data_IF_577543237623
#
_entry.id   IF_577543237623
#
_cell.length_a   1.000
_cell.length_b   1.000
_cell.length_c   1.000
_cell.angle_alpha   90.00
_cell.angle_beta   90.00
_cell.angle_gamma   90.00
#
_symmetry.space_group_name_H-M   'P 1'
#
loop_
_entity.id
_entity.type
_entity.pdbx_description
1 polymer ?
#
# COMPACT_ATOMS: atom_id res chain seq x y z
N UNK A 1 36.79 -28.60 17.37
CA UNK A 1 35.63 -28.40 16.41
C UNK A 1 34.22 -27.90 17.35
N UNK A 2 34.43 -26.40 17.98
CA UNK A 2 33.48 -26.03 18.54
C UNK A 2 31.98 -26.03 18.12
N UNK A 3 31.16 -27.03 19.19
CA UNK A 3 29.59 -27.40 18.60
C UNK A 3 29.30 -25.54 18.74
N UNK A 4 28.50 -25.38 17.45
CA UNK A 4 27.37 -24.67 17.57
C UNK A 4 26.20 -23.89 18.51
N UNK A 5 26.30 -23.71 19.30
CA UNK A 5 25.07 -23.50 20.54
C UNK A 5 24.14 -23.37 19.13
N UNK A 6 22.55 -24.22 19.58
CA UNK A 6 21.67 -24.19 18.73
C UNK A 6 21.54 -22.74 18.44
N UNK A 7 21.09 -22.81 17.52
CA UNK A 7 20.57 -21.10 17.57
C UNK A 7 19.07 -21.49 18.10
N UNK A 8 19.04 -20.24 18.66
CA UNK A 8 17.47 -20.04 19.97
C UNK A 8 16.65 -19.40 18.59
N UNK A 9 15.72 -20.80 18.67
CA UNK A 9 14.10 -20.39 17.89
C UNK A 9 13.63 -19.49 18.76
N UNK A 10 13.48 -18.43 16.91
CA UNK A 10 12.86 -17.19 17.15
C UNK A 10 12.25 -16.55 15.79
N UNK A 11 10.99 -16.30 15.91
CA UNK A 11 9.93 -16.12 17.44
C UNK A 11 10.06 -16.97 17.57
N UNK A 12 9.53 -17.34 18.97
CA UNK A 12 8.67 -18.38 19.88
C UNK A 12 7.85 -18.62 18.98
N UNK A 13 7.41 -19.68 18.73
CA UNK A 13 6.22 -20.74 17.59
C UNK A 13 4.90 -20.53 18.69
N UNK A 14 4.20 -20.02 18.00
CA UNK A 14 2.48 -19.96 18.49
C UNK A 14 2.14 -20.71 19.27
N UNK A 15 2.60 -22.29 19.01
CA UNK A 15 1.88 -23.78 19.71
C UNK A 15 2.61 -23.70 20.99
N UNK A 16 4.02 -22.80 21.27
CA UNK A 16 4.92 -22.73 22.40
C UNK A 16 4.19 -22.37 23.34
N UNK A 17 3.75 -21.56 23.18
CA UNK A 17 2.83 -20.33 24.07
C UNK A 17 1.59 -21.50 25.67
N UNK A 18 1.74 -21.27 26.38
CA UNK A 18 1.12 -21.58 27.19
C UNK A 18 -0.54 -21.33 26.95
N UNK A 19 -1.69 -22.37 26.84
CA UNK A 19 -3.01 -22.40 26.67
C UNK A 19 -2.96 -20.84 27.65
N UNK A 20 -3.25 -19.69 27.25
CA UNK A 20 -4.17 -18.85 28.32
C UNK A 20 -5.63 -18.93 27.46
N UNK A 21 -6.65 -19.18 28.92
CA UNK A 21 -7.81 -19.49 28.61
C UNK A 21 -8.51 -17.85 29.05
N UNK A 22 -9.60 -16.72 28.55
CA UNK A 22 -9.85 -15.64 28.60
C UNK A 22 -9.86 -14.82 27.91
N UNK A 23 -10.32 -13.58 27.80
CA UNK A 23 -10.18 -12.55 26.96
C UNK A 23 -8.83 -12.47 26.26
N UNK A 24 -8.94 -11.88 25.28
CA UNK A 24 -7.90 -10.96 24.47
C UNK A 24 -6.75 -10.92 25.25
N UNK A 25 -6.63 -9.44 26.12
CA UNK A 25 -5.96 -9.12 26.89
C UNK A 25 -5.32 -9.79 28.04
N UNK A 26 -6.12 -10.75 28.43
CA UNK A 26 -5.14 -12.12 29.11
C UNK A 26 -4.21 -12.94 28.27
N UNK A 27 -4.44 -13.06 27.13
CA UNK A 27 -3.83 -13.66 26.05
C UNK A 27 -2.73 -12.93 25.66
N UNK A 28 -3.01 -11.48 25.34
CA UNK A 28 -1.35 -10.75 25.19
C UNK A 28 -0.73 -11.06 26.62
N UNK A 29 -1.02 -10.33 27.68
CA UNK A 29 -0.45 -10.14 28.68
C UNK A 29 0.15 -11.52 29.04
N UNK A 30 0.08 -12.85 28.85
CA UNK A 30 0.57 -13.97 29.28
C UNK A 30 2.06 -13.90 28.44
N UNK A 31 1.23 -13.70 26.88
CA UNK A 31 2.61 -13.99 26.06
C UNK A 31 3.54 -12.97 26.04
N UNK A 32 3.23 -11.87 26.59
CA UNK A 32 4.39 -10.56 26.83
C UNK A 32 5.14 -11.02 28.00
N UNK A 33 5.03 -12.12 29.35
CA UNK A 33 5.49 -12.55 30.29
C UNK A 33 6.11 -13.65 30.05
N UNK A 34 5.83 -14.42 29.34
CA UNK A 34 6.55 -15.68 28.50
C UNK A 34 7.80 -14.65 27.62
N UNK A 35 7.40 -13.94 27.05
CA UNK A 35 8.07 -13.34 25.99
C UNK A 35 8.35 -12.01 26.18
N UNK A 36 9.32 -11.05 26.70
CA UNK A 36 9.00 -9.87 26.99
C UNK A 36 9.36 -8.66 26.12
N UNK A 37 9.98 -9.81 24.47
CA UNK A 37 10.33 -9.23 23.24
C UNK A 37 8.68 -8.70 22.57
N UNK A 38 7.93 -9.43 22.93
CA UNK A 38 6.47 -9.39 22.02
C UNK A 38 6.47 -8.02 21.92
N UNK A 39 6.35 -7.42 23.38
CA UNK A 39 6.02 -6.08 23.70
C UNK A 39 6.69 -5.22 23.12
N UNK A 40 8.07 -4.91 22.79
CA UNK A 40 8.76 -4.19 21.97
C UNK A 40 8.30 -3.97 20.87
N UNK A 41 8.93 -5.37 19.67
CA UNK A 41 8.14 -5.67 18.54
C UNK A 41 6.67 -4.93 17.81
N UNK A 42 5.78 -5.34 19.26
CA UNK A 42 4.49 -4.58 19.21
C UNK A 42 4.47 -3.03 19.54
N UNK A 43 5.50 -2.11 20.01
CA UNK A 43 5.93 -1.15 20.76
C UNK A 43 6.37 -0.36 19.35
N UNK A 44 7.17 -1.00 18.44
CA UNK A 44 8.13 -0.60 16.97
C UNK A 44 7.06 -0.42 16.36
N UNK A 45 6.22 -1.89 16.14
CA UNK A 45 4.97 -1.82 15.19
C UNK A 45 3.39 -0.36 14.95
N UNK A 46 3.42 -0.68 16.41
CA UNK A 46 2.17 0.64 17.05
C UNK A 46 3.04 2.17 16.27
N UNK A 47 4.45 2.19 16.37
CA UNK A 47 4.81 3.95 16.36
C UNK A 47 5.09 3.65 15.07
N UNK A 48 5.24 2.25 13.65
CA UNK A 48 5.63 2.35 12.54
C UNK A 48 4.01 2.97 12.06
N UNK A 49 2.77 2.60 12.79
CA UNK A 49 1.36 2.81 12.33
C UNK A 49 1.37 4.11 12.33
N UNK A 50 1.31 4.68 13.57
CA UNK A 50 1.14 6.09 13.96
C UNK A 50 2.35 6.90 12.97
N UNK A 51 3.56 6.40 12.87
CA UNK A 51 4.15 7.78 11.63
C UNK A 51 3.63 7.67 10.30
N UNK A 52 2.69 6.55 10.04
CA UNK A 52 2.14 6.75 8.75
C UNK A 52 1.01 7.66 8.54
N UNK A 53 0.52 7.46 9.61
CA UNK A 53 -0.73 8.52 9.89
C UNK A 53 -0.10 10.21 9.63
N UNK A 54 1.27 10.58 10.28
CA UNK A 54 1.99 11.26 10.64
C UNK A 54 2.51 11.97 9.02
N UNK A 55 3.08 10.99 8.06
CA UNK A 55 3.78 10.53 7.22
C UNK A 55 3.18 12.08 6.11
N UNK A 56 1.72 12.41 5.81
CA UNK A 56 1.92 13.49 5.37
C UNK A 56 2.00 14.68 5.79
N UNK A 57 2.42 15.36 7.09
CA UNK A 57 3.30 16.61 7.89
C UNK A 57 4.75 16.15 7.40
N UNK A 58 5.15 15.33 7.47
CA UNK A 58 6.77 15.37 6.63
C UNK A 58 7.12 15.90 5.55
N UNK A 59 5.88 15.16 4.71
CA UNK A 59 6.05 15.89 3.06
C UNK A 59 5.74 17.08 2.80
N UNK A 60 4.44 17.72 3.78
CA UNK A 60 4.30 19.11 3.69
C UNK A 60 5.62 20.09 3.97
N UNK A 61 5.81 19.48 5.39
CA UNK A 61 7.46 20.22 6.13
C UNK A 61 8.22 20.40 4.85
N UNK A 62 8.66 19.09 4.17
CA UNK A 62 9.62 18.99 3.69
C UNK A 62 9.75 19.93 2.22
N UNK A 63 8.59 20.10 1.47
CA UNK A 63 8.07 21.18 0.27
C UNK A 63 8.08 22.22 0.60
N UNK A 64 7.87 22.83 2.03
CA UNK A 64 7.85 24.13 3.05
C UNK A 64 9.58 24.38 2.50
N UNK A 65 9.89 23.86 3.51
CA UNK A 65 11.66 23.82 3.32
C UNK A 65 12.63 23.77 2.11
N UNK A 66 12.31 23.03 1.20
CA UNK A 66 12.47 23.28 0.04
C UNK A 66 11.98 24.80 -1.05
N UNK A 67 11.35 25.13 -1.01
CA UNK A 67 10.57 26.27 -1.22
C UNK A 67 11.29 27.46 -0.63
N UNK A 68 11.49 27.48 0.72
CA UNK A 68 12.49 28.29 0.98
C UNK A 68 13.76 28.14 0.79
N UNK A 69 14.12 27.57 1.00
CA UNK A 69 15.77 27.12 -0.12
C UNK A 69 15.76 27.30 -1.25
N UNK A 70 14.88 27.21 -2.30
CA UNK A 70 14.97 27.83 -3.82
C UNK A 70 14.77 29.13 -3.47
N UNK A 71 13.93 29.92 -3.10
CA UNK A 71 13.93 31.33 -2.69
C UNK A 71 14.95 31.96 -2.47
N UNK A 72 16.31 31.66 -1.35
CA UNK A 72 17.24 32.54 -1.27
C UNK A 72 17.90 31.68 -1.70
N UNK A 73 17.76 30.66 -2.87
CA UNK A 73 19.30 30.54 -3.71
C UNK A 73 19.08 31.59 -5.40
N UNK A 74 17.46 31.21 -5.81
CA UNK A 74 17.13 32.45 -6.32
C UNK A 74 17.57 33.73 -6.05
N UNK A 75 17.34 34.34 -4.74
CA UNK A 75 18.09 35.80 -4.50
C UNK A 75 19.19 35.78 -4.99
N UNK A 76 20.08 34.75 -4.39
CA UNK A 76 21.66 34.21 -4.06
C UNK A 76 21.96 34.23 -6.40
N UNK A 77 20.56 34.00 -7.04
CA UNK A 77 21.21 34.17 -8.74
C UNK A 77 21.61 32.70 -8.91
N UNK A 78 21.38 31.89 -8.10
CA UNK A 78 21.71 30.29 -7.85
C UNK A 78 20.93 29.01 -8.34
N UNK A 79 21.10 28.24 -9.41
CA UNK A 79 20.08 27.18 -9.75
C UNK A 79 19.64 27.11 -8.38
N UNK A 80 18.40 26.26 -8.83
CA UNK A 80 17.63 25.21 -7.64
C UNK A 80 18.25 24.37 -7.44
N UNK A 81 18.85 23.68 -6.20
CA UNK A 81 18.99 22.26 -5.90
C UNK A 81 18.17 21.83 -4.37
N UNK A 82 18.33 20.47 -4.45
CA UNK A 82 17.73 19.75 -3.54
C UNK A 82 18.51 20.15 -2.25
N UNK A 83 17.79 20.42 -1.45
CA UNK A 83 18.08 20.99 0.26
C UNK A 83 18.47 19.28 0.83
N UNK A 84 19.28 19.20 1.26
CA UNK A 84 19.48 17.54 2.39
C UNK A 84 18.41 17.33 3.23
N UNK A 85 18.26 18.76 3.90
CA UNK A 85 17.11 18.92 5.12
C UNK A 85 15.72 18.52 4.76
N UNK A 86 15.29 18.83 3.45
CA UNK A 86 14.19 18.83 2.58
C UNK A 86 14.00 17.17 1.96
N UNK A 87 14.82 16.95 1.62
CA UNK A 87 14.96 15.28 1.39
C UNK A 87 15.08 14.38 2.22
N UNK A 88 15.40 14.61 3.35
CA UNK A 88 15.15 13.85 4.56
C UNK A 88 13.88 13.82 5.14
N UNK A 89 13.26 15.04 5.34
CA UNK A 89 11.80 15.04 5.41
C UNK A 89 10.74 14.47 4.45
N UNK A 90 11.43 14.50 3.30
CA UNK A 90 10.59 13.74 2.11
C UNK A 90 10.67 12.27 2.06
N UNK A 91 12.06 11.97 2.29
CA UNK A 91 11.81 10.60 2.79
C UNK A 91 11.45 9.88 4.51
N UNK A 92 10.98 10.56 5.47
CA UNK A 92 10.52 9.91 6.17
C UNK A 92 8.99 10.48 5.67
N UNK A 93 8.50 11.12 4.98
CA UNK A 93 7.14 11.53 4.39
C UNK A 93 6.33 9.82 3.29
N UNK A 94 7.24 9.44 2.74
CA UNK A 94 7.00 8.41 2.00
C UNK A 94 6.94 7.05 2.96
N UNK A 95 4.84 6.57 2.84
CA UNK A 95 4.37 6.05 3.51
C UNK A 95 4.83 4.34 2.47
N UNK A 96 5.35 4.01 1.48
CA UNK A 96 6.19 2.91 1.62
C UNK A 96 7.76 2.40 2.16
N UNK A 97 8.30 3.83 2.70
CA UNK A 97 9.66 4.17 3.20
C UNK A 97 9.18 3.92 4.65
N UNK A 98 7.95 4.50 4.93
CA UNK A 98 7.95 4.26 7.07
C UNK A 98 8.21 2.67 7.08
N UNK A 99 7.34 1.64 6.72
CA UNK A 99 7.78 0.00 7.73
C UNK A 99 9.57 -0.41 6.85
N UNK A 100 9.70 0.16 5.90
CA UNK A 100 11.36 -0.43 5.72
C UNK A 100 12.01 0.78 7.11
N UNK A 101 11.58 2.12 6.94
CA UNK A 101 12.88 2.51 8.20
C UNK A 101 12.44 1.53 9.62
N UNK A 102 10.76 1.76 9.98
CA UNK A 102 10.79 0.95 11.20
C UNK A 102 11.51 -0.54 11.36
N UNK A 103 12.29 -0.84 10.35
CA UNK A 103 13.03 -2.28 10.31
C UNK A 103 14.33 -2.39 11.12
N UNK A 104 14.63 -1.47 10.22
CA UNK A 104 16.03 -0.62 11.55
C UNK A 104 15.94 -0.61 13.05
N UNK A 105 15.01 -0.04 13.29
CA UNK A 105 14.70 0.05 15.20
C UNK A 105 14.42 -1.58 15.28
N UNK A 106 13.63 -2.20 14.55
CA UNK A 106 13.00 -3.93 15.09
C UNK A 106 14.75 -5.08 15.16
N UNK A 107 15.47 -4.38 13.51
CA UNK A 107 16.53 -5.30 13.98
C UNK A 107 17.80 -4.79 14.91
N UNK A 108 17.61 -4.09 15.50
CA UNK A 108 18.85 -3.37 16.26
C UNK A 108 18.16 -4.10 17.66
N UNK A 109 16.84 -3.43 18.12
CA UNK A 109 16.23 -4.47 19.08
C UNK A 109 16.22 -5.97 19.23
N UNK A 110 16.22 -6.74 17.92
CA UNK A 110 16.66 -8.40 18.18
C UNK A 110 18.07 -8.45 18.14
N UNK A 111 18.93 -7.50 17.66
CA UNK A 111 21.06 -7.80 17.53
C UNK A 111 20.93 -7.63 19.60
N UNK A 112 20.27 -6.83 20.03
CA UNK A 112 20.94 -6.34 21.14
C UNK A 112 20.11 -7.68 22.43
N UNK A 113 18.32 -7.83 21.69
CA UNK A 113 18.15 -8.60 22.60
C UNK A 113 18.60 -10.65 22.52
N UNK A 114 18.59 -10.54 21.95
CA UNK A 114 19.34 -12.02 20.93
C UNK A 114 20.23 -12.39 20.28
N UNK A 115 20.84 -11.03 19.87
CA UNK A 115 22.48 -11.35 19.39
C UNK A 115 22.19 -11.15 18.10
N UNK A 116 23.61 -11.42 17.08
CA UNK A 116 23.90 -10.99 15.77
C UNK A 116 23.21 -12.03 15.22
N UNK A 117 23.93 -13.25 15.69
CA UNK A 117 23.57 -15.10 14.89
C UNK A 117 22.02 -15.16 15.07
N UNK A 118 21.32 -15.32 15.73
CA UNK A 118 20.10 -15.09 15.67
C UNK A 118 19.01 -13.75 15.48
N UNK A 119 19.69 -12.44 14.97
CA UNK A 119 19.30 -11.64 14.17
C UNK A 119 19.21 -11.86 12.16
N UNK A 120 20.37 -12.58 11.90
CA UNK A 120 21.05 -13.08 11.11
C UNK A 120 19.75 -14.26 10.34
N UNK A 121 19.90 -15.29 11.12
CA UNK A 121 19.01 -16.39 11.14
C UNK A 121 17.38 -15.98 10.61
N UNK A 122 17.09 -15.28 11.71
CA UNK A 122 15.47 -14.62 11.47
C UNK A 122 15.45 -14.29 9.85
N UNK A 123 16.27 -13.39 9.81
CA UNK A 123 15.84 -12.50 8.76
C UNK A 123 16.26 -13.28 7.03
N UNK A 124 17.42 -14.07 7.40
CA UNK A 124 17.54 -14.69 6.09
C UNK A 124 16.74 -15.94 5.94
N UNK A 125 16.26 -16.80 7.14
CA UNK A 125 16.00 -18.40 7.42
C UNK A 125 14.75 -18.50 7.53
N UNK A 126 14.01 -17.15 8.37
CA UNK A 126 12.38 -17.56 9.33
C UNK A 126 11.80 -16.62 8.36
N UNK A 127 11.92 -15.36 7.75
CA UNK A 127 11.21 -14.36 7.16
C UNK A 127 11.09 -14.84 5.55
N UNK A 128 9.67 -14.90 5.43
CA UNK A 128 9.49 -15.41 4.06
C UNK A 128 9.16 -14.33 3.22
N UNK A 129 10.02 -13.89 1.87
CA UNK A 129 9.90 -12.48 1.12
C UNK A 129 8.97 -13.17 -0.49
N UNK A 130 8.24 -13.88 -0.10
CA UNK A 130 7.83 -14.22 -1.39
C UNK A 130 6.82 -13.21 -1.82
N UNK A 131 6.05 -13.16 -0.88
CA UNK A 131 4.88 -12.35 -0.99
C UNK A 131 5.41 -10.78 -1.12
N UNK A 132 6.05 -10.13 -0.23
CA UNK A 132 6.29 -9.03 -0.36
C UNK A 132 7.08 -8.59 -1.96
N UNK A 133 8.24 -9.45 -2.11
CA UNK A 133 8.92 -9.68 -3.67
C UNK A 133 7.92 -9.17 -4.57
N UNK A 134 6.71 -10.12 -4.55
CA UNK A 134 5.69 -10.33 -5.35
C UNK A 134 5.30 -9.18 -5.90
N UNK A 135 4.73 -8.54 -4.58
CA UNK A 135 3.65 -7.40 -4.43
C UNK A 135 4.72 -6.10 -5.14
N UNK A 136 6.03 -6.02 -4.57
CA UNK A 136 6.95 -4.98 -5.02
C UNK A 136 7.12 -5.25 -6.76
N UNK A 137 7.34 -6.48 -7.21
CA UNK A 137 7.01 -6.42 -8.58
C UNK A 137 5.89 -6.32 -9.30
N UNK A 138 4.74 -6.76 -9.11
CA UNK A 138 3.37 -6.13 -9.98
C UNK A 138 3.03 -5.04 -9.61
N UNK A 139 3.48 -4.26 -8.47
CA UNK A 139 3.28 -2.62 -8.32
C UNK A 139 3.83 -1.72 -9.16
N UNK A 140 5.74 -2.67 -9.38
CA UNK A 140 6.69 -1.76 -10.21
C UNK A 140 6.13 -2.03 -11.69
N UNK A 141 5.75 -3.15 -12.20
CA UNK A 141 5.71 -3.55 -13.35
C UNK A 141 4.24 -2.90 -13.83
N UNK A 142 2.85 -2.82 -12.89
CA UNK A 142 1.48 -2.11 -13.38
C UNK A 142 2.04 -0.15 -13.47
N UNK A 143 3.08 0.06 -12.47
CA UNK A 143 3.58 1.77 -12.42
C UNK A 143 3.99 1.79 -13.96
N UNK A 144 4.33 0.76 -14.97
CA UNK A 144 5.03 1.21 -15.62
C UNK A 144 4.12 2.16 -17.15
N UNK A 145 5.23 2.76 -17.59
CA UNK A 145 4.19 3.97 -18.64
C UNK A 145 3.39 3.17 -19.90
N UNK A 146 3.98 2.13 -20.21
CA UNK A 146 3.30 1.26 -21.29
C UNK A 146 2.07 0.45 -20.39
N UNK A 147 1.52 -0.02 -19.25
CA UNK A 147 0.86 0.09 -18.91
C UNK A 147 -0.48 0.76 -18.71
N UNK A 148 0.32 1.92 -18.12
CA UNK A 148 -0.63 3.13 -17.80
C UNK A 148 -1.23 3.75 -18.92
N UNK A 149 -0.35 3.61 -19.98
CA UNK A 149 -0.34 4.35 -21.39
C UNK A 149 -1.66 3.58 -21.85
N UNK A 150 -1.78 2.02 -22.21
CA UNK A 150 -3.06 0.78 -22.38
C UNK A 150 -3.94 1.50 -21.50
N UNK A 151 -4.11 1.37 -20.48
CA UNK A 151 -5.47 1.51 -19.70
C UNK A 151 -5.60 2.98 -19.83
N UNK A 152 -4.76 4.01 -19.84
CA UNK A 152 -5.08 5.46 -20.44
C UNK A 152 -6.02 4.79 -21.29
N UNK A 153 -5.85 4.57 -22.66
CA UNK A 153 -6.43 4.29 -24.45
C UNK A 153 -7.66 3.60 -23.81
N UNK A 154 -7.99 2.55 -23.55
CA UNK A 154 -8.92 1.93 -23.13
C UNK A 154 -9.95 2.67 -22.55
N UNK A 155 -9.58 3.50 -21.29
CA UNK A 155 -10.99 4.62 -20.52
C UNK A 155 -11.04 5.72 -21.79
N UNK A 156 -10.24 6.28 -22.58
CA UNK A 156 -10.32 7.14 -24.06
C UNK A 156 -11.47 6.04 -25.02
N UNK A 157 -11.28 5.22 -24.90
CA UNK A 157 -11.99 4.26 -26.16
C UNK A 157 -13.34 4.12 -25.77
N UNK A 158 -13.92 3.97 -24.46
CA UNK A 158 -14.73 4.09 -23.71
C UNK A 158 -15.84 5.58 -23.79
N UNK A 159 -14.86 6.50 -23.11
CA UNK A 159 -15.86 7.64 -23.06
C UNK A 159 -15.66 8.17 -24.77
N UNK A 160 -15.37 7.33 -25.74
CA UNK A 160 -15.72 7.99 -27.19
C UNK A 160 -17.21 7.90 -27.56
N UNK A 161 -17.71 6.34 -26.93
CA UNK A 161 -19.09 5.56 -26.83
C UNK A 161 -19.88 6.81 -26.69
N UNK A 162 -19.69 7.67 -25.74
CA UNK A 162 -20.46 8.80 -24.63
C UNK A 162 -20.28 10.01 -25.35
N UNK A 163 -19.58 10.31 -27.03
CA UNK A 163 -18.86 11.61 -27.21
C UNK A 163 -18.07 12.57 -26.77
N UNK A 164 -17.04 11.68 -25.58
CA UNK A 164 -16.21 12.68 -24.99
C UNK A 164 -16.39 13.13 -24.04
N UNK A 165 -17.92 13.67 -23.53
CA UNK A 165 -18.22 14.57 -22.80
C UNK A 165 -17.98 14.10 -21.16
N UNK A 166 -18.21 15.48 -20.19
CA UNK A 166 -17.69 15.37 -19.37
C UNK A 166 -18.27 14.34 -18.34
N UNK A 167 -19.69 13.95 -18.04
CA UNK A 167 -20.29 12.78 -18.19
C UNK A 167 -19.75 12.12 -18.52
N UNK A 168 -19.77 11.21 -20.23
CA UNK A 168 -18.94 10.15 -20.59
C UNK A 168 -17.54 9.85 -20.05
N UNK A 169 -16.60 10.78 -19.69
CA UNK A 169 -15.62 10.82 -18.69
C UNK A 169 -15.76 10.32 -17.59
N UNK A 170 -16.46 10.89 -16.91
CA UNK A 170 -16.91 10.73 -15.27
C UNK A 170 -17.54 9.18 -15.18
N UNK A 171 -18.48 8.26 -15.84
CA UNK A 171 -18.87 7.25 -16.06
C UNK A 171 -17.30 6.49 -16.82
N UNK A 172 -16.83 6.74 -17.49
CA UNK A 172 -15.94 5.53 -18.33
C UNK A 172 -15.21 5.49 -16.83
N UNK A 173 -14.67 6.69 -16.11
CA UNK A 173 -13.55 6.28 -15.17
C UNK A 173 -13.90 6.08 -14.11
N UNK A 174 -15.28 6.21 -13.59
CA UNK A 174 -15.68 5.36 -12.07
C UNK A 174 -15.90 3.84 -12.25
N UNK A 175 -16.44 3.41 -14.07
CA UNK A 175 -16.51 2.01 -14.22
C UNK A 175 -15.28 1.11 -14.61
N UNK A 176 -14.66 2.03 -15.38
CA UNK A 176 -13.65 0.86 -16.30
C UNK A 176 -12.51 0.81 -15.81
N UNK A 177 -11.79 1.93 -14.85
CA UNK A 177 -10.80 2.00 -14.14
C UNK A 177 -10.57 1.09 -12.75
N UNK A 178 -11.89 0.79 -12.08
CA UNK A 178 -12.23 0.05 -11.14
C UNK A 178 -11.34 -1.50 -11.84
N UNK A 179 -12.69 -1.54 -12.63
CA UNK A 179 -12.72 -2.91 -13.41
C UNK A 179 -10.64 -3.15 -14.08
N UNK A 180 -10.52 -2.23 -14.40
CA UNK A 180 -8.87 -2.46 -14.61
C UNK A 180 -7.81 -2.61 -13.59
N UNK A 181 -8.53 -2.14 -12.48
CA UNK A 181 -7.80 -2.68 -11.34
C UNK A 181 -7.24 -4.04 -10.84
N UNK A 182 -8.32 -4.58 -11.40
CA UNK A 182 -8.20 -6.38 -11.47
C UNK A 182 -7.04 -6.87 -12.34
N UNK A 183 -6.88 -6.16 -13.50
CA UNK A 183 -5.63 -6.38 -14.30
C UNK A 183 -4.60 -5.88 -14.11
N UNK A 184 -3.93 -4.64 -13.43
CA UNK A 184 -2.76 -3.98 -12.99
C UNK A 184 -2.60 -4.20 -11.56
N UNK A 185 -3.03 -3.06 -10.52
CA UNK A 185 -3.35 -2.84 -9.20
C UNK A 185 -3.92 -2.14 -9.59
N UNK A 186 -4.86 -2.23 -8.08
CA UNK A 186 -5.40 -1.01 -7.20
C UNK A 186 -4.69 -0.01 -6.86
N UNK A 187 -3.77 0.43 -6.78
CA UNK A 187 -2.95 1.35 -6.64
C UNK A 187 -2.73 2.48 -7.70
N UNK A 188 -2.62 1.26 -8.87
CA UNK A 188 -2.28 2.13 -10.31
C UNK A 188 -3.56 2.36 -11.07
N UNK A 189 -4.74 1.47 -10.83
CA UNK A 189 -6.07 1.87 -11.20
C UNK A 189 -6.48 3.19 -10.62
N UNK A 190 -6.03 3.53 -9.34
CA UNK A 190 -6.36 4.72 -8.40
C UNK A 190 -5.61 5.86 -9.22
N UNK A 191 -4.75 5.97 -9.10
CA UNK A 191 -3.57 6.54 -9.93
C UNK A 191 -4.31 7.36 -10.87
N UNK A 192 -3.98 6.26 -12.00
CA UNK A 192 -5.03 6.68 -13.29
C UNK A 192 -6.20 7.33 -13.29
N UNK A 193 -7.32 7.25 -12.75
CA UNK A 193 -8.52 7.41 -12.18
C UNK A 193 -8.54 9.01 -11.51
N UNK A 194 -7.89 8.95 -10.57
CA UNK A 194 -7.86 10.58 -10.26
C UNK A 194 -6.96 11.73 -11.31
N UNK A 195 -5.74 11.20 -11.54
CA UNK A 195 -5.27 12.06 -12.66
C UNK A 195 -6.17 12.35 -13.56
N UNK A 196 -7.40 11.18 -14.47
CA UNK A 196 -7.93 11.20 -15.46
C UNK A 196 -9.28 12.39 -15.10
N UNK A 197 -9.85 11.82 -13.68
CA UNK A 197 -10.57 12.86 -12.87
C UNK A 197 -10.29 14.11 -12.77
N UNK A 198 -9.02 14.66 -11.83
CA UNK A 198 -8.61 15.75 -11.97
C UNK A 198 -9.18 17.09 -13.22
N UNK A 199 -8.19 15.86 -14.67
CA UNK A 199 -7.87 16.49 -15.88
C UNK A 199 -9.50 16.72 -16.48
N UNK A 200 -10.39 15.85 -16.39
CA UNK A 200 -11.13 16.25 -17.27
C UNK A 200 -12.65 16.16 -16.42
N UNK A 201 -13.13 16.43 -14.88
CA UNK A 201 -13.85 16.87 -14.28
C UNK A 201 -13.99 17.82 -13.27
N UNK A 202 -12.74 17.68 -12.86
CA UNK A 202 -12.31 18.84 -11.16
C UNK A 202 -11.84 20.20 -11.98
N UNK A 203 -11.21 19.94 -13.22
CA UNK A 203 -10.99 20.90 -13.54
C UNK A 203 -12.56 22.15 -14.17
N UNK A 204 -13.39 21.64 -14.51
CA UNK A 204 -14.97 22.24 -14.42
C UNK A 204 -15.40 22.62 -13.47
N UNK A 205 -14.39 22.92 -11.79
CA UNK A 205 -15.19 23.37 -10.78
C UNK A 205 -16.08 23.03 -10.79
N UNK A 206 -16.27 21.15 -9.89
CA UNK A 206 -17.40 20.87 -9.13
C UNK A 206 -17.77 21.02 -7.86
N UNK A 207 -19.17 21.41 -7.69
CA UNK A 207 -19.28 21.51 -6.28
C UNK A 207 -18.68 20.64 -5.05
N UNK A 208 -18.37 20.83 -3.63
CA UNK A 208 -17.20 20.44 -2.94
C UNK A 208 -18.29 18.81 -2.70
N UNK A 209 -19.65 18.82 -2.62
CA UNK A 209 -20.19 17.97 -2.45
C UNK A 209 -20.01 16.79 -3.26
N UNK A 210 -19.98 17.42 -4.49
CA UNK A 210 -19.87 16.12 -5.91
C UNK A 210 -18.51 15.74 -5.91
N UNK A 211 -17.57 16.42 -5.97
CA UNK A 211 -16.37 15.90 -5.62
C UNK A 211 -15.82 14.97 -4.74
N UNK A 212 -16.50 15.19 -3.00
CA UNK A 212 -16.09 14.01 -2.44
C UNK A 212 -16.83 12.80 -2.80
N UNK A 213 -18.06 13.16 -2.94
CA UNK A 213 -19.23 12.01 -3.48
C UNK A 213 -18.08 10.98 -4.85
N UNK A 214 -17.71 11.77 -5.65
CA UNK A 214 -17.10 11.15 -6.67
C UNK A 214 -15.82 10.20 -6.46
N UNK A 215 -15.07 10.97 -5.54
CA UNK A 215 -13.68 10.25 -4.75
C UNK A 215 -14.29 9.17 -3.94
N UNK A 216 -14.95 8.74 -3.10
CA UNK A 216 -15.55 8.10 -2.28
C UNK A 216 -16.18 6.83 -3.10
N UNK A 217 -16.90 7.45 -4.07
CA UNK A 217 -17.55 6.29 -5.13
C UNK A 217 -16.27 5.98 -5.66
N UNK A 218 -15.13 6.70 -6.22
CA UNK A 218 -13.88 5.88 -7.19
C UNK A 218 -13.70 5.07 -5.83
N UNK A 219 -13.38 4.79 -4.82
CA UNK A 219 -12.59 4.69 -4.06
C UNK A 219 -13.23 3.15 -3.69
N UNK A 220 -14.35 3.33 -3.18
CA UNK A 220 -15.58 1.98 -3.21
C UNK A 220 -15.47 1.07 -4.36
N UNK A 221 -15.55 1.85 -5.60
CA UNK A 221 -15.79 1.17 -7.14
C UNK A 221 -14.44 0.34 -6.68
N UNK A 222 -13.34 0.85 -7.04
CA UNK A 222 -11.99 0.35 -6.97
C UNK A 222 -11.60 -1.00 -6.25
N UNK A 223 -11.87 -0.53 -4.73
CA UNK A 223 -11.73 -1.95 -3.67
C UNK A 223 -12.71 -3.09 -3.95
N UNK A 224 -13.39 -2.46 -5.02
CA UNK A 224 -14.30 -3.84 -5.49
C UNK A 224 -14.19 -4.50 -6.55
N UNK A 225 -13.13 -3.82 -7.17
CA UNK A 225 -13.43 -3.69 -8.77
C UNK A 225 -11.96 -4.65 -8.83
N UNK A 226 -10.94 -4.93 -7.97
CA UNK A 226 -10.33 -6.02 -7.87
C UNK A 226 -10.27 -7.53 -7.68
N UNK A 227 -11.71 -7.93 -7.82
CA UNK A 227 -12.07 -9.09 -7.62
C UNK A 227 -12.69 -9.84 -9.02
N UNK A 228 -12.02 -9.36 -10.33
CA UNK A 228 -11.94 -9.81 -11.34
C UNK A 228 -10.64 -10.97 -11.61
N UNK A 229 -9.72 -10.59 -11.08
CA UNK A 229 -8.79 -11.78 -11.10
C UNK A 229 -8.01 -12.03 -9.75
N UNK A 230 -7.48 -13.20 -9.38
CA UNK A 230 -6.74 -13.48 -8.35
C UNK A 230 -5.38 -12.47 -8.16
N UNK A 231 -5.09 -11.93 -8.79
CA UNK A 231 -3.41 -11.47 -9.15
C UNK A 231 -3.66 -9.58 -8.67
N UNK A 232 -5.40 -9.06 -8.75
CA UNK A 232 -6.03 -7.93 -8.41
C UNK A 232 -5.16 -7.41 -6.79
N UNK A 233 -5.79 -7.87 -5.86
CA UNK A 233 -6.26 -7.85 -4.71
C UNK A 233 -4.71 -8.94 -4.06
N UNK A 234 -3.77 -8.61 -2.84
CA UNK A 234 -2.87 -9.23 -2.74
C UNK A 234 -3.72 -10.30 -1.61
N UNK A 235 -4.32 -10.02 -0.46
CA UNK A 235 -5.39 -11.14 -0.04
C UNK A 235 -6.06 -12.17 -0.77
N UNK A 236 -6.56 -11.78 -1.36
CA UNK A 236 -7.07 -12.60 -2.53
C UNK A 236 -6.02 -13.87 -3.27
N UNK A 237 -4.89 -13.26 -3.55
CA UNK A 237 -4.03 -14.23 -4.00
C UNK A 237 -3.04 -14.83 -3.20
N UNK A 238 -2.71 -14.38 -1.67
CA UNK A 238 -2.83 -15.39 -0.21
C UNK A 238 -3.41 -16.11 -0.50
N UNK A 239 -4.70 -16.53 -0.38
CA UNK A 239 -5.50 -17.47 -0.14
C UNK A 239 -5.77 -18.26 -1.48
N UNK A 240 -5.71 -17.43 -2.59
CA UNK A 240 -5.74 -18.63 -4.01
C UNK A 240 -5.43 -19.67 -4.08
N UNK A 241 -3.80 -19.90 -3.77
CA UNK A 241 -3.24 -21.55 -3.87
C UNK A 241 -4.18 -22.21 -2.71
N UNK A 242 -4.69 -21.76 -1.46
CA UNK A 242 -5.14 -22.76 -0.35
C UNK A 242 -7.01 -22.85 -0.91
N UNK A 243 -7.13 -21.98 -1.76
CA UNK A 243 -8.46 -21.97 -1.83
C UNK A 243 -9.07 -22.28 -2.94
N UNK A 244 -8.23 -22.73 -3.77
CA UNK A 244 -8.48 -22.78 -5.13
C UNK A 244 -8.83 -21.51 -6.17
N UNK A 245 -8.58 -20.44 -5.62
CA UNK A 245 -9.10 -19.21 -5.95
C UNK A 245 -8.63 -18.99 -7.31
N UNK A 246 -9.04 -19.51 -8.61
CA UNK A 246 -8.35 -19.36 -10.00
C UNK A 246 -8.73 -17.78 -10.07
N UNK A 247 -8.37 -17.04 -11.61
CA UNK A 247 -9.21 -16.87 -12.18
C UNK A 247 -10.39 -16.74 -12.51
N UNK A 248 -10.92 -18.10 -13.07
CA UNK A 248 -12.26 -18.07 -13.39
C UNK A 248 -13.28 -18.55 -12.20
N UNK A 249 -12.70 -18.63 -10.91
CA UNK A 249 -13.10 -19.03 -9.71
C UNK A 249 -13.74 -17.63 -9.56
N UNK A 250 -12.83 -16.42 -9.52
CA UNK A 250 -12.90 -15.55 -9.35
C UNK A 250 -13.69 -14.62 -10.31
N UNK A 251 -13.76 -14.43 -11.27
CA UNK A 251 -15.25 -14.70 -12.26
C UNK A 251 -16.46 -15.16 -11.77
N UNK A 252 -16.53 -16.02 -12.19
CA UNK A 252 -17.46 -16.61 -11.22
C UNK A 252 -18.16 -16.44 -10.60
N UNK A 253 -17.86 -16.02 -9.84
CA UNK A 253 -18.13 -15.56 -8.11
C UNK A 253 -18.37 -14.56 -7.40
N UNK A 254 -17.39 -13.78 -7.90
CA UNK A 254 -17.17 -12.52 -7.88
C UNK A 254 -17.29 -11.28 -8.82
N UNK A 255 -16.61 -11.83 -9.91
CA UNK A 255 -16.33 -10.83 -10.44
C UNK A 255 -17.74 -9.89 -11.34
N UNK A 256 -18.46 -10.92 -11.36
CA UNK A 256 -19.78 -10.15 -12.15
C UNK A 256 -20.38 -9.36 -10.92
N UNK A 257 -20.19 -9.26 -10.13
CA UNK A 257 -21.03 -8.88 -8.84
C UNK A 257 -20.50 -7.83 -8.67
N UNK A 258 -19.31 -8.07 -8.51
CA UNK A 258 -18.76 -6.86 -8.36
C UNK A 258 -18.47 -5.39 -10.01
N UNK A 259 -18.61 -6.38 -10.92
CA UNK A 259 -18.92 -5.60 -11.81
C UNK A 259 -20.33 -4.90 -11.97
N UNK A 260 -21.62 -5.46 -11.50
CA UNK A 260 -22.93 -4.89 -11.33
C UNK A 260 -22.66 -3.73 -10.42
N UNK A 261 -22.21 -4.43 -9.64
CA UNK A 261 -22.20 -3.13 -7.82
C UNK A 261 -21.32 -1.44 -8.53
N UNK A 262 -20.56 -1.63 -9.39
CA UNK A 262 -19.70 -0.77 -10.13
C UNK A 262 -20.46 -0.17 -11.02
N UNK A 263 -21.32 -0.68 -11.78
CA UNK A 263 -22.23 0.08 -13.38
C UNK A 263 -23.11 0.68 -12.44
N UNK A 264 -24.22 -0.20 -11.40
CA UNK A 264 -25.17 0.27 -10.69
C UNK A 264 -25.31 1.68 -9.70
N UNK A 265 -24.30 1.96 -8.93
CA UNK A 265 -23.61 2.74 -8.32
C UNK A 265 -23.08 4.24 -8.84
N UNK A 266 -22.78 3.62 -10.22
CA UNK A 266 -21.91 4.61 -11.00
C UNK A 266 -23.34 5.56 -11.82
N UNK A 267 -24.37 5.10 -12.45
CA UNK A 267 -25.42 5.30 -13.39
C UNK A 267 -26.65 5.67 -12.59
#
# INVERSE_FOLDING_TARGET
>A
MPMSDPVAEFPRALAAYPDAAGSLWTVLAARIEAEPFNAIATGIFLLAVAHTFVAARFTRAAHELQQASDTRLAAAGLPSRPSVRAEVLHFFGEIEVVFGLWGLPLMVAIIWSRGWETAKHYVNDTVNYTEPLFVVVIMALASTRPVVALAESVLRRVAQLGRCTPAAWWCAILIVAPLLGSFITEPAAMTIAALLLARQFYDLQPSMRLRYATLGLLFVNVSIGGTLTHFAAPPVLMVARTWGWDTAFMIGHFGWRSAIAIIASTV
#
